data_IF_800660708414
#
_entry.id   IF_800660708414
#
_cell.length_a   1.000
_cell.length_b   1.000
_cell.length_c   1.000
_cell.angle_alpha   90.00
_cell.angle_beta   90.00
_cell.angle_gamma   90.00
#
_symmetry.space_group_name_H-M   'P 1'
#
loop_
_entity.id
_entity.type
_entity.pdbx_description
1 polymer ?
#
# COMPACT_ATOMS: atom_id res chain seq x y z
N UNK A 1 12.28 48.49 -39.59
CA UNK A 1 12.71 49.62 -38.84
C UNK A 1 11.57 51.05 -38.47
N UNK A 2 10.61 50.90 -37.81
CA UNK A 2 10.59 51.08 -36.16
C UNK A 2 9.29 50.32 -35.41
N UNK A 3 9.59 49.79 -33.92
CA UNK A 3 8.82 50.05 -32.80
C UNK A 3 8.94 48.97 -31.72
N UNK A 4 10.10 49.36 -31.22
CA UNK A 4 10.32 50.22 -29.86
C UNK A 4 10.10 49.17 -28.72
N UNK A 5 10.72 49.23 -27.80
CA UNK A 5 11.04 47.85 -26.97
C UNK A 5 9.99 48.00 -25.87
N UNK A 6 9.31 46.55 -24.76
CA UNK A 6 9.08 46.60 -23.80
C UNK A 6 9.52 47.23 -22.18
N UNK A 7 9.06 48.49 -22.00
CA UNK A 7 9.24 49.06 -20.76
C UNK A 7 8.75 48.88 -19.55
N UNK A 8 8.48 48.36 -19.05
CA UNK A 8 7.70 48.70 -17.21
C UNK A 8 7.91 47.42 -16.27
N UNK A 9 8.96 47.26 -15.76
CA UNK A 9 8.76 47.65 -14.26
C UNK A 9 7.61 46.91 -13.41
N UNK A 10 8.12 46.17 -12.35
CA UNK A 10 9.40 46.21 -11.65
C UNK A 10 8.44 45.09 -10.72
N UNK A 11 9.71 44.12 -10.22
CA UNK A 11 9.00 42.83 -9.14
C UNK A 11 8.79 43.70 -8.27
N UNK A 12 7.85 43.07 -7.08
CA UNK A 12 7.71 43.71 -5.68
C UNK A 12 9.06 42.92 -4.64
N UNK A 13 10.01 43.51 -4.35
CA UNK A 13 10.65 43.17 -3.45
C UNK A 13 10.04 43.06 -1.87
N UNK A 14 9.92 41.73 -1.21
CA UNK A 14 9.71 41.54 0.03
C UNK A 14 11.05 40.27 0.55
N UNK A 15 11.69 40.79 0.52
CA UNK A 15 13.16 40.37 1.53
C UNK A 15 12.32 40.17 2.61
N UNK A 16 11.77 39.00 3.76
CA UNK A 16 11.75 39.05 4.97
C UNK A 16 12.30 37.36 5.34
N UNK A 17 13.65 36.96 5.64
CA UNK A 17 13.92 36.11 6.46
C UNK A 17 14.47 36.89 7.22
N UNK A 18 13.40 36.65 8.45
CA UNK A 18 14.21 36.13 9.60
C UNK A 18 14.57 35.06 9.79
N UNK A 19 16.10 34.74 9.78
CA UNK A 19 17.26 34.75 10.73
C UNK A 19 16.98 33.34 12.01
N UNK A 20 17.29 32.54 11.50
CA UNK A 20 18.26 31.50 12.70
C UNK A 20 18.37 32.29 13.49
N UNK A 21 17.87 32.91 14.90
CA UNK A 21 18.20 33.22 15.79
C UNK A 21 18.08 32.27 17.12
N UNK A 22 18.81 30.83 17.18
CA UNK A 22 18.72 29.87 18.21
C UNK A 22 19.05 30.21 19.68
N UNK A 23 17.61 30.48 20.58
CA UNK A 23 18.02 30.86 21.54
C UNK A 23 17.60 29.50 22.81
N UNK A 24 19.17 29.17 22.51
CA UNK A 24 19.15 27.66 23.95
C UNK A 24 18.84 28.09 24.76
N UNK A 25 17.99 28.24 25.90
CA UNK A 25 17.60 28.39 27.16
C UNK A 25 19.07 27.80 28.19
N UNK A 26 19.76 28.32 28.30
CA UNK A 26 20.86 28.16 29.73
C UNK A 26 20.76 28.44 31.10
N UNK A 27 19.61 28.20 31.85
CA UNK A 27 19.71 28.65 32.91
C UNK A 27 18.56 27.67 33.47
N UNK A 28 19.18 26.69 34.32
CA UNK A 28 19.20 26.18 35.47
C UNK A 28 19.12 25.00 35.52
N UNK A 29 20.43 24.79 35.87
CA UNK A 29 20.68 23.26 36.82
C UNK A 29 20.70 23.64 38.24
N UNK A 30 20.10 22.77 39.05
CA UNK A 30 20.69 21.46 39.86
C UNK A 30 19.15 20.97 40.74
N UNK A 31 19.70 19.50 40.38
CA UNK A 31 19.45 18.34 41.47
C UNK A 31 17.94 18.52 42.34
N UNK A 32 17.49 17.26 41.93
CA UNK A 32 17.24 16.48 42.74
C UNK A 32 16.98 14.96 42.26
N UNK A 33 18.04 14.33 42.85
CA UNK A 33 18.42 12.84 42.28
C UNK A 33 17.28 11.96 43.15
N UNK A 34 16.31 11.36 42.49
CA UNK A 34 15.67 10.00 43.05
C UNK A 34 15.41 9.41 41.36
N UNK A 35 16.22 8.12 41.34
CA UNK A 35 16.59 7.09 40.56
C UNK A 35 15.64 6.28 40.65
N UNK A 36 13.95 7.10 40.29
CA UNK A 36 13.26 5.86 39.53
C UNK A 36 13.32 5.45 38.25
N UNK A 37 13.88 4.01 38.09
CA UNK A 37 13.80 3.18 36.82
C UNK A 37 12.67 3.49 35.98
N UNK A 38 12.42 4.58 34.62
CA UNK A 38 11.60 4.56 34.00
C UNK A 38 12.37 3.70 32.75
N UNK A 39 12.66 2.52 32.95
CA UNK A 39 12.76 2.10 31.47
C UNK A 39 12.22 2.54 30.53
N UNK A 40 12.91 2.78 29.33
CA UNK A 40 12.69 3.63 28.09
C UNK A 40 11.17 2.84 27.95
N UNK A 41 10.13 3.40 27.38
CA UNK A 41 8.81 2.62 26.98
C UNK A 41 9.67 2.17 25.58
N UNK A 42 9.41 0.20 26.53
CA UNK A 42 10.24 -0.67 25.27
C UNK A 42 8.70 -0.58 23.88
N UNK A 43 9.74 -0.78 23.10
CA UNK A 43 8.44 0.34 21.96
C UNK A 43 8.29 -1.18 22.21
N UNK A 44 6.95 -1.74 22.28
CA UNK A 44 6.15 -2.47 21.96
C UNK A 44 5.87 -2.68 20.15
N UNK A 45 6.88 -2.94 19.34
CA UNK A 45 6.51 -3.61 18.06
C UNK A 45 5.37 -4.88 18.24
N UNK A 46 4.45 -4.23 17.71
CA UNK A 46 3.23 -4.40 17.54
C UNK A 46 3.59 -6.26 17.35
N UNK A 47 4.26 -7.14 17.92
CA UNK A 47 4.25 -8.47 17.48
C UNK A 47 2.85 -9.12 17.62
N UNK A 48 1.87 -9.26 16.61
CA UNK A 48 0.77 -9.33 16.39
C UNK A 48 -0.42 -9.30 15.45
N UNK A 49 -0.02 -8.16 13.79
CA UNK A 49 -0.47 -8.37 13.33
C UNK A 49 0.19 -8.63 11.78
N UNK A 50 0.50 -10.39 11.70
CA UNK A 50 1.37 -10.58 10.73
C UNK A 50 -0.04 -11.13 9.70
N UNK A 51 0.05 -10.61 8.76
CA UNK A 51 -1.29 -10.71 7.86
C UNK A 51 -1.54 -12.41 7.71
N UNK A 52 -3.02 -13.13 7.68
CA UNK A 52 -3.44 -13.89 7.36
C UNK A 52 -3.05 -14.63 6.21
N UNK A 53 -2.82 -15.31 5.91
CA UNK A 53 -2.71 -16.29 4.37
C UNK A 53 -3.22 -16.03 3.26
N UNK A 54 -4.41 -15.78 3.75
CA UNK A 54 -5.55 -14.61 2.71
C UNK A 54 -5.16 -13.51 2.52
N UNK A 55 -4.86 -12.98 3.62
CA UNK A 55 -4.40 -11.12 3.44
C UNK A 55 -3.39 -11.13 2.49
N UNK A 56 -2.30 -12.35 3.42
CA UNK A 56 -1.30 -11.93 2.04
C UNK A 56 -1.18 -12.39 0.58
N UNK A 57 -1.63 -13.31 0.41
CA UNK A 57 -1.73 -13.87 -0.99
C UNK A 57 -3.17 -12.34 -1.60
N UNK A 58 -3.85 -12.07 -0.96
CA UNK A 58 -4.73 -10.25 -1.46
C UNK A 58 -3.49 -9.71 -1.41
N UNK A 59 -2.80 -9.06 -0.36
CA UNK A 59 -1.39 -8.48 -0.77
C UNK A 59 -0.37 -8.41 -2.40
N UNK A 60 -0.53 -9.77 -2.45
CA UNK A 60 0.40 -9.89 -3.31
C UNK A 60 -0.24 -9.74 -4.78
N UNK A 61 -1.39 -10.21 -4.78
CA UNK A 61 -1.93 -9.83 -5.84
C UNK A 61 -2.39 -8.59 -6.36
N UNK A 62 -2.63 -7.76 -5.01
CA UNK A 62 -2.93 -6.28 -5.58
C UNK A 62 -1.26 -5.47 -5.92
N UNK A 63 -0.37 -6.06 -5.53
CA UNK A 63 1.09 -5.70 -5.86
C UNK A 63 0.95 -6.04 -7.47
N UNK A 64 0.40 -6.85 -8.03
CA UNK A 64 0.55 -7.27 -9.79
C UNK A 64 -0.05 -6.33 -9.76
N UNK A 65 -1.31 -6.00 -9.81
CA UNK A 65 -1.84 -4.72 -9.92
C UNK A 65 -1.57 -3.10 -10.58
N UNK A 66 -1.11 -3.03 -9.28
CA UNK A 66 -0.33 -1.68 -9.03
C UNK A 66 0.94 -1.63 -9.86
N UNK A 67 1.52 -2.74 -10.18
CA UNK A 67 2.68 -2.59 -11.67
C UNK A 67 1.83 -2.32 -12.78
N UNK A 68 0.62 -2.61 -13.10
CA UNK A 68 0.12 -2.21 -14.12
C UNK A 68 -0.39 -0.84 -13.98
N UNK A 69 -0.08 -0.26 -12.51
CA UNK A 69 -1.07 1.11 -12.25
C UNK A 69 -2.89 0.71 -12.26
N UNK A 70 -2.83 -0.26 -11.95
CA UNK A 70 -4.77 -0.61 -11.52
C UNK A 70 -4.67 -1.01 -9.86
N UNK A 71 -5.59 -1.23 -9.71
CA UNK A 71 -5.92 -1.69 -8.15
C UNK A 71 -6.79 -2.60 -8.09
N UNK A 72 -7.13 -3.64 -7.58
CA UNK A 72 -8.54 -4.25 -6.78
C UNK A 72 -9.39 -3.47 -6.14
N UNK A 73 -8.84 -2.49 -6.04
CA UNK A 73 -9.99 -1.67 -5.30
C UNK A 73 -10.74 -1.22 -6.15
N UNK A 74 -10.36 -1.02 -6.86
CA UNK A 74 -11.16 0.31 -8.27
C UNK A 74 -12.24 -1.42 -8.69
N UNK A 75 -13.37 -1.19 -8.68
CA UNK A 75 -14.75 -1.75 -8.89
C UNK A 75 -14.66 -2.28 -10.73
N UNK A 76 -14.14 -1.61 -11.34
CA UNK A 76 -14.03 -2.27 -13.19
C UNK A 76 -13.11 -3.42 -13.02
N UNK A 77 -11.95 -2.96 -12.27
CA UNK A 77 -10.53 -3.71 -12.01
C UNK A 77 -10.95 -5.39 -11.45
N UNK A 78 -11.63 -5.02 -10.16
CA UNK A 78 -12.09 -6.01 -9.35
C UNK A 78 -13.14 -7.39 -10.18
N UNK A 79 -13.83 -6.13 -11.27
CA UNK A 79 -15.28 -6.98 -11.86
C UNK A 79 -14.50 -7.73 -13.00
N UNK A 80 -13.13 -7.66 -13.47
CA UNK A 80 -12.15 -7.96 -14.64
C UNK A 80 -11.57 -8.95 -14.44
N UNK A 81 -11.04 -9.14 -12.78
CA UNK A 81 -10.75 -10.15 -12.17
C UNK A 81 -11.85 -11.74 -11.97
N UNK A 82 -12.37 -11.22 -11.24
CA UNK A 82 -13.66 -11.64 -11.10
C UNK A 82 -13.84 -12.96 -12.34
N UNK A 83 -14.20 -11.92 -13.86
CA UNK A 83 -14.52 -12.69 -14.82
C UNK A 83 -12.96 -13.42 -15.46
N UNK A 84 -12.04 -12.74 -14.91
CA UNK A 84 -11.36 -13.74 -15.42
C UNK A 84 -10.83 -15.59 -14.73
N UNK A 85 -11.29 -15.58 -13.40
CA UNK A 85 -11.09 -16.32 -12.47
C UNK A 85 -12.90 -17.27 -12.77
N UNK A 86 -13.50 -16.60 -13.22
CA UNK A 86 -14.76 -17.55 -13.73
C UNK A 86 -14.57 -18.24 -15.02
N UNK A 87 -13.33 -17.63 -15.78
CA UNK A 87 -13.00 -18.14 -16.75
C UNK A 87 -12.24 -19.73 -16.18
N UNK A 88 -11.27 -19.43 -15.71
CA UNK A 88 -10.47 -20.47 -15.37
C UNK A 88 -11.09 -21.42 -14.46
N UNK A 89 -12.26 -21.11 -14.01
CA UNK A 89 -13.13 -22.35 -13.07
C UNK A 89 -13.28 -23.20 -14.27
N UNK A 90 -14.09 -22.72 -15.69
CA UNK A 90 -14.77 -23.45 -15.91
C UNK A 90 -13.66 -23.65 -17.34
N UNK A 91 -12.62 -23.68 -17.39
CA UNK A 91 -11.45 -24.52 -17.81
C UNK A 91 -11.23 -25.75 -16.88
N UNK A 92 -11.01 -25.98 -15.80
CA UNK A 92 -10.84 -26.45 -15.02
C UNK A 92 -11.82 -27.42 -14.67
N UNK A 93 -13.06 -27.09 -14.96
CA UNK A 93 -14.08 -27.92 -15.00
C UNK A 93 -14.25 -28.93 -16.50
N UNK A 94 -13.54 -28.20 -17.43
CA UNK A 94 -13.66 -28.65 -19.07
C UNK A 94 -12.65 -29.68 -19.28
N UNK A 95 -11.64 -29.60 -18.33
CA UNK A 95 -10.24 -30.71 -17.75
C UNK A 95 -10.66 -31.81 -17.46
N UNK A 96 -12.03 -31.78 -16.33
CA UNK A 96 -12.21 -32.71 -15.33
C UNK A 96 -13.49 -33.78 -16.41
N UNK A 97 -14.01 -32.89 -17.29
CA UNK A 97 -14.82 -33.55 -18.10
C UNK A 97 -14.51 -33.96 -19.43
N UNK A 98 -13.24 -33.68 -19.88
CA UNK A 98 -12.74 -34.28 -20.87
C UNK A 98 -11.50 -35.85 -20.10
N UNK A 99 -11.63 -35.63 -18.75
CA UNK A 99 -10.91 -37.00 -18.49
C UNK A 99 -9.25 -36.27 -18.35
N UNK A 100 -8.77 -35.20 -18.70
CA UNK A 100 -7.59 -34.67 -18.43
C UNK A 100 -6.90 -34.68 -16.89
N UNK A 101 -7.98 -34.48 -16.31
CA UNK A 101 -7.46 -34.35 -14.52
C UNK A 101 -8.57 -35.25 -13.97
N UNK A 102 -8.27 -35.76 -12.85
CA UNK A 102 -8.97 -36.68 -11.67
C UNK A 102 -9.92 -35.81 -11.39
N UNK A 103 -10.67 -36.71 -10.55
CA UNK A 103 -12.09 -35.46 -9.76
C UNK A 103 -11.19 -35.00 -8.44
N UNK A 104 -10.10 -35.57 -8.37
CA UNK A 104 -9.30 -35.05 -7.09
C UNK A 104 -8.18 -33.53 -7.09
N UNK A 105 -7.60 -34.08 -8.77
CA UNK A 105 -7.01 -32.85 -9.37
C UNK A 105 -8.20 -31.17 -9.84
N UNK A 106 -9.10 -31.54 -9.79
CA UNK A 106 -10.15 -31.02 -9.87
C UNK A 106 -10.43 -29.63 -8.96
N UNK A 107 -11.22 -31.38 -7.60
CA UNK A 107 -11.43 -30.66 -5.98
C UNK A 107 -10.11 -29.61 -5.69
N UNK A 108 -8.80 -30.06 -5.83
CA UNK A 108 -7.71 -29.17 -5.58
C UNK A 108 -7.37 -27.67 -6.10
N UNK A 109 -7.55 -27.46 -7.74
CA UNK A 109 -7.28 -26.30 -8.40
C UNK A 109 -8.36 -26.00 -8.51
N UNK A 110 -9.89 -26.18 -8.42
CA UNK A 110 -10.95 -25.60 -8.15
C UNK A 110 -11.12 -24.69 -6.55
N UNK A 111 -10.95 -25.28 -5.79
CA UNK A 111 -10.61 -24.65 -4.25
C UNK A 111 -9.46 -23.78 -4.70
N UNK A 112 -7.91 -23.42 -5.15
CA UNK A 112 -7.18 -22.68 -4.99
C UNK A 112 -7.76 -21.42 -5.96
N UNK A 113 -8.77 -21.63 -7.23
CA UNK A 113 -9.04 -20.38 -7.82
C UNK A 113 -10.28 -19.60 -7.00
N UNK A 114 -11.01 -20.87 -6.16
CA UNK A 114 -11.98 -20.29 -5.74
C UNK A 114 -11.08 -18.91 -4.33
N UNK A 115 -10.47 -19.68 -3.52
CA UNK A 115 -10.06 -18.81 -3.11
C UNK A 115 -9.07 -17.85 -3.34
N UNK A 116 -8.52 -17.96 -4.35
CA UNK A 116 -7.94 -16.48 -5.27
C UNK A 116 -8.65 -15.71 -5.56
N UNK A 117 -9.60 -16.05 -6.28
CA UNK A 117 -11.24 -15.82 -6.74
C UNK A 117 -11.79 -14.15 -5.43
N UNK A 118 -11.78 -15.21 -4.15
CA UNK A 118 -12.56 -14.05 -3.22
C UNK A 118 -11.34 -12.94 -2.77
N UNK A 119 -10.41 -13.13 -2.91
CA UNK A 119 -8.96 -11.92 -2.87
C UNK A 119 -9.48 -10.65 -2.85
N UNK A 120 -10.37 -9.77 -3.66
CA UNK A 120 -10.72 -8.36 -3.74
C UNK A 120 -11.40 -8.18 -2.69
N UNK A 121 -12.12 -9.31 -1.70
CA UNK A 121 -12.71 -9.28 -0.46
C UNK A 121 -12.35 -8.68 0.81
N UNK A 122 -10.85 -9.12 0.57
CA UNK A 122 -10.23 -9.06 1.72
C UNK A 122 -9.27 -7.90 1.64
N UNK A 123 -9.52 -7.46 0.61
CA UNK A 123 -8.77 -6.09 0.43
C UNK A 123 -9.73 -4.47 1.10
#
# INVERSE_FOLDING_TARGET
MPGVEPAGSTPPPFETEPDIADVVSLGSRRRARTIDREEPPVNRMRDGDSPTPEEQLALTVEGLYMHRRRTLTDPATAEAYDVAFEVALIVVEGALTRGHISAEQHRLLAGMLQDARDVPDVL
#
